data_IF_996480689298
#
_entry.id   IF_996480689298
#
_cell.length_a   1.000
_cell.length_b   1.000
_cell.length_c   1.000
_cell.angle_alpha   90.00
_cell.angle_beta   90.00
_cell.angle_gamma   90.00
#
_symmetry.space_group_name_H-M   'P 1'
#
loop_
_entity.id
_entity.type
_entity.pdbx_description
1 polymer ?
#
# COMPACT_ATOMS: atom_id res chain seq x y z
N UNK A 1 -15.49 -13.56 -7.51
CA UNK A 1 -15.43 -11.84 -7.55
C UNK A 1 -17.32 -12.02 -7.49
N UNK A 2 -17.16 -10.85 -6.09
CA UNK A 2 -19.11 -10.30 -6.38
C UNK A 2 -18.40 -8.77 -5.70
N UNK A 3 -19.87 -8.27 -6.50
CA UNK A 3 -19.87 -6.73 -6.08
C UNK A 3 -20.45 -6.69 -4.88
N UNK A 4 -19.44 -5.59 -3.60
CA UNK A 4 -19.54 -5.38 -2.76
C UNK A 4 -19.84 -3.93 -2.53
N UNK A 5 -21.35 -3.52 -1.38
CA UNK A 5 -21.30 -2.11 -1.09
C UNK A 5 -21.35 -1.82 -0.12
N UNK A 6 -20.46 -0.96 0.26
CA UNK A 6 -20.07 -0.12 1.92
C UNK A 6 -21.33 1.02 2.08
N UNK A 7 -22.12 0.84 3.33
CA UNK A 7 -22.89 1.48 3.13
C UNK A 7 -23.07 2.42 4.73
N UNK A 8 -22.85 3.59 4.88
CA UNK A 8 -22.70 4.24 6.35
C UNK A 8 -23.57 4.09 7.57
N UNK A 9 -24.75 3.80 7.27
CA UNK A 9 -25.55 3.23 7.77
C UNK A 9 -26.01 1.77 8.56
N UNK A 10 -25.13 1.27 7.74
CA UNK A 10 -25.50 -0.23 8.09
C UNK A 10 -23.96 -0.66 8.80
N UNK A 11 -25.03 -1.54 10.19
CA UNK A 11 -24.04 -1.60 11.62
C UNK A 11 -22.76 -2.32 11.19
N UNK A 12 -22.33 -3.30 10.11
CA UNK A 12 -21.54 -3.58 9.97
C UNK A 12 -20.39 -3.05 9.22
N UNK A 13 -20.77 -2.38 8.23
CA UNK A 13 -19.83 -1.76 7.48
C UNK A 13 -19.31 -0.76 8.44
N UNK A 14 -20.32 0.00 9.28
CA UNK A 14 -19.39 1.43 9.71
C UNK A 14 -18.57 0.81 11.33
N UNK A 15 -19.04 -0.46 11.31
CA UNK A 15 -17.61 -0.98 12.52
C UNK A 15 -16.80 -1.31 11.91
N UNK A 16 -16.71 -1.76 10.61
CA UNK A 16 -15.51 -2.36 9.53
C UNK A 16 -14.84 -1.24 9.70
N UNK A 17 -15.09 -0.32 9.12
CA UNK A 17 -14.77 1.34 8.72
C UNK A 17 -14.02 1.70 9.98
N UNK A 18 -14.42 1.67 11.13
CA UNK A 18 -13.83 2.34 12.62
C UNK A 18 -12.91 1.17 13.00
N UNK A 19 -13.29 -0.09 12.98
CA UNK A 19 -11.78 -1.10 13.21
C UNK A 19 -10.42 -0.63 12.58
N UNK A 20 -10.37 -0.43 11.08
CA UNK A 20 -9.03 -0.08 10.26
C UNK A 20 -8.59 1.24 10.97
N UNK A 21 -9.36 2.55 11.45
CA UNK A 21 -8.51 3.18 11.78
C UNK A 21 -8.35 3.32 13.14
N UNK A 22 -8.97 2.22 14.15
CA UNK A 22 -8.91 1.95 15.57
C UNK A 22 -7.57 1.46 15.17
N UNK A 23 -7.28 0.60 14.73
CA UNK A 23 -6.09 -0.16 14.35
C UNK A 23 -5.01 0.52 14.34
N UNK A 24 -4.87 1.80 12.84
CA UNK A 24 -3.88 2.14 13.03
C UNK A 24 -3.53 3.12 13.99
N UNK A 25 -4.59 4.26 14.62
CA UNK A 25 -4.53 4.84 15.65
C UNK A 25 -4.06 4.52 17.14
N UNK A 26 -4.22 2.85 17.31
CA UNK A 26 -3.42 2.64 18.61
C UNK A 26 -2.52 1.61 18.72
N UNK A 27 -2.22 1.60 17.79
CA UNK A 27 -0.78 1.24 17.14
C UNK A 27 0.10 1.98 17.24
N UNK A 28 1.09 1.92 18.63
CA UNK A 28 1.98 3.29 18.74
C UNK A 28 3.24 3.26 18.02
N UNK A 29 3.11 2.10 17.72
CA UNK A 29 4.67 2.06 16.61
C UNK A 29 4.10 1.92 14.63
N UNK A 30 4.21 2.94 14.11
CA UNK A 30 3.97 2.81 12.68
C UNK A 30 4.87 2.02 12.19
N UNK A 31 5.99 1.78 12.30
CA UNK A 31 6.47 0.68 11.50
C UNK A 31 5.85 -0.90 11.15
N UNK A 32 4.74 -1.06 12.23
CA UNK A 32 4.16 -2.48 12.21
C UNK A 32 2.61 -1.93 11.52
N UNK A 33 2.42 -0.77 11.20
CA UNK A 33 0.88 -0.51 10.16
C UNK A 33 1.66 -0.23 8.52
N UNK A 34 1.00 -0.81 8.00
CA UNK A 34 0.94 -0.30 6.27
C UNK A 34 -0.76 0.07 5.87
N UNK A 35 -0.56 1.02 5.21
CA UNK A 35 -1.82 1.70 4.67
C UNK A 35 -2.22 1.12 3.13
N UNK A 36 -3.53 0.13 3.73
CA UNK A 36 -4.07 -0.65 2.92
C UNK A 36 -5.68 -0.48 2.34
N UNK A 37 -6.31 -0.45 1.08
CA UNK A 37 -7.55 -1.08 1.32
C UNK A 37 -7.78 -2.59 0.58
N UNK A 38 -6.49 -2.99 0.75
CA UNK A 38 -6.99 -4.56 -0.06
C UNK A 38 -7.64 -3.88 -1.46
N UNK A 39 -7.09 -3.17 -2.48
CA UNK A 39 -7.59 -2.95 -3.65
C UNK A 39 -8.39 -4.07 -4.30
N UNK A 40 -9.17 -3.93 -4.45
CA UNK A 40 -10.65 -3.25 -4.16
C UNK A 40 -11.61 -3.30 -3.52
N UNK A 41 -11.21 -4.66 -2.72
CA UNK A 41 -12.20 -5.23 -1.58
C UNK A 41 -12.38 -4.40 -0.50
N UNK A 42 -11.64 -4.06 -0.21
CA UNK A 42 -11.81 -2.55 1.40
C UNK A 42 -12.02 -1.24 0.69
N UNK A 43 -11.70 -1.12 -0.50
CA UNK A 43 -12.22 0.09 -1.27
C UNK A 43 -11.11 0.10 -2.48
N UNK A 44 -11.52 1.21 -3.46
CA UNK A 44 -10.06 1.74 -4.21
C UNK A 44 -9.30 2.37 -3.96
N UNK A 45 -7.82 2.22 -4.33
CA UNK A 45 -6.69 2.93 -4.15
C UNK A 45 -6.65 4.21 -4.22
N UNK A 46 -7.35 4.87 -5.21
CA UNK A 46 -7.50 6.29 -5.42
C UNK A 46 -8.15 6.96 -3.65
N UNK A 47 -8.69 6.30 -2.94
CA UNK A 47 -9.42 6.53 -1.69
C UNK A 47 -8.10 6.80 -0.20
N UNK A 48 -6.86 6.59 -1.22
CA UNK A 48 -5.45 6.61 0.33
C UNK A 48 -5.93 8.30 0.60
N UNK A 49 -5.82 9.46 -0.19
CA UNK A 49 -5.78 10.22 0.13
C UNK A 49 -6.98 11.03 1.21
N UNK A 50 -7.99 10.15 1.29
CA UNK A 50 -9.08 10.16 2.25
C UNK A 50 -9.16 9.46 3.33
N UNK A 51 -7.73 8.47 3.42
CA UNK A 51 -8.12 7.60 4.45
C UNK A 51 -6.76 8.09 5.22
N UNK A 52 -5.70 8.88 4.70
CA UNK A 52 -4.19 9.53 5.18
C UNK A 52 -5.31 10.79 6.30
N UNK A 53 -6.44 11.84 5.54
CA UNK A 53 -7.13 12.61 5.71
C UNK A 53 -8.05 12.73 7.00
N UNK A 54 -8.22 11.10 7.16
CA UNK A 54 -8.86 10.43 8.63
C UNK A 54 -7.85 10.43 9.63
N UNK A 55 -6.83 9.70 8.79
CA UNK A 55 -5.58 9.30 10.13
C UNK A 55 -4.75 10.75 10.39
N UNK A 56 -4.73 11.85 9.72
CA UNK A 56 -4.00 12.82 10.32
C UNK A 56 -4.98 14.35 11.05
N UNK A 57 -6.67 14.03 10.92
CA UNK A 57 -7.78 14.99 11.07
C UNK A 57 -8.41 14.19 12.28
N UNK A 58 -8.64 14.20 13.24
CA UNK A 58 -10.28 14.22 14.16
C UNK A 58 -11.08 14.63 13.60
N UNK A 59 -10.92 16.31 13.01
CA UNK A 59 -12.07 16.79 12.53
C UNK A 59 -12.85 15.80 10.98
N UNK A 60 -12.22 15.20 10.50
CA UNK A 60 -12.22 14.53 8.94
C UNK A 60 -13.17 13.33 9.47
N UNK A 61 -12.55 12.45 10.71
CA UNK A 61 -12.97 11.55 11.19
C UNK A 61 -14.68 11.77 12.07
N UNK A 62 -14.72 12.68 12.86
CA UNK A 62 -16.06 13.20 13.15
C UNK A 62 -16.41 13.44 12.41
N UNK A 63 -16.64 14.09 11.23
CA UNK A 63 -17.23 14.68 9.80
C UNK A 63 -18.50 12.80 9.46
N UNK A 64 -17.65 11.70 8.98
CA UNK A 64 -17.85 10.82 8.68
C UNK A 64 -18.81 10.11 9.72
N UNK A 65 -18.22 10.26 11.07
CA UNK A 65 -18.76 9.55 12.27
C UNK A 65 -20.31 10.28 12.38
N UNK A 66 -20.30 11.13 12.48
CA UNK A 66 -21.96 11.92 12.59
C UNK A 66 -23.04 10.74 11.29
N UNK A 67 -22.72 10.60 10.28
CA UNK A 67 -23.13 10.00 8.89
C UNK A 67 -23.29 8.34 9.42
N UNK A 68 -22.62 7.51 10.61
CA UNK A 68 -22.81 6.18 10.46
C UNK A 68 -23.73 5.85 11.65
N UNK A 69 -24.41 4.69 11.40
CA UNK A 69 -24.88 3.71 12.46
C UNK A 69 -24.67 4.17 13.87
N UNK A 70 -25.86 4.86 14.48
CA UNK A 70 -25.51 5.23 16.27
C UNK A 70 -25.89 4.14 16.88
N UNK A 71 -25.92 2.82 16.46
CA UNK A 71 -25.44 1.56 16.96
C UNK A 71 -24.19 0.79 16.93
N UNK A 72 -23.68 0.92 16.56
CA UNK A 72 -22.54 0.77 15.74
C UNK A 72 -21.32 2.08 16.60
N UNK A 73 -21.93 2.94 16.82
CA UNK A 73 -20.77 3.86 17.51
C UNK A 73 -20.76 3.43 18.98
N UNK A 74 -21.55 2.53 19.57
CA UNK A 74 -21.65 2.11 21.29
C UNK A 74 -20.88 0.73 20.67
N UNK A 75 -20.32 0.31 19.92
CA UNK A 75 -19.12 -1.31 20.07
C UNK A 75 -18.10 -0.47 19.30
N UNK A 76 -17.40 0.76 19.37
CA UNK A 76 -16.44 0.71 18.53
C UNK A 76 -15.97 1.90 19.46
N UNK A 77 -14.52 1.96 19.63
CA UNK A 77 -14.16 3.31 20.63
C UNK A 77 -13.20 4.49 19.71
N UNK A 78 -13.56 4.42 18.53
CA UNK A 78 -12.77 5.77 17.33
C UNK A 78 -13.17 6.94 17.69
N UNK A 79 -14.25 7.01 18.26
CA UNK A 79 -14.69 8.46 18.60
C UNK A 79 -14.15 9.03 19.92
N UNK A 80 -13.31 8.25 20.33
CA UNK A 80 -12.73 8.84 21.93
C UNK A 80 -10.90 8.79 21.59
N UNK A 81 -10.61 8.60 20.10
CA UNK A 81 -9.20 8.66 20.09
C UNK A 81 -8.67 9.72 19.38
N UNK A 82 -8.25 10.37 20.47
CA UNK A 82 -8.24 12.06 19.72
C UNK A 82 -6.35 11.74 19.08
N UNK A 83 -6.11 10.64 19.07
CA UNK A 83 -4.19 10.55 18.19
C UNK A 83 -4.64 10.83 16.63
N UNK A 84 -3.69 12.07 16.15
CA UNK A 84 -3.49 12.40 14.68
C UNK A 84 -2.47 12.07 14.55
N UNK A 85 -1.93 11.25 13.06
CA UNK A 85 -0.98 10.82 12.51
C UNK A 85 -0.23 12.43 12.13
N UNK A 86 0.97 12.71 12.62
CA UNK A 86 2.07 13.24 11.52
C UNK A 86 2.47 12.84 10.10
N UNK A 87 3.13 13.91 9.65
CA UNK A 87 3.28 13.41 8.19
C UNK A 87 4.76 12.31 8.35
N UNK A 88 5.68 12.18 9.04
CA UNK A 88 6.86 11.24 9.31
C UNK A 88 5.83 9.63 9.63
N UNK A 89 4.95 9.49 10.31
CA UNK A 89 3.82 8.62 10.27
C UNK A 89 3.19 8.11 9.29
N UNK A 90 2.52 9.34 8.43
CA UNK A 90 1.84 8.57 6.96
C UNK A 90 3.11 8.39 6.20
N UNK A 91 4.42 8.91 5.96
CA UNK A 91 5.66 8.38 5.29
C UNK A 91 6.18 6.75 5.38
N UNK A 92 5.70 6.80 6.80
CA UNK A 92 6.27 5.59 7.52
C UNK A 92 5.51 4.68 6.93
N UNK A 93 4.09 4.67 7.36
CA UNK A 93 3.22 3.35 6.82
C UNK A 93 3.00 3.02 5.32
N UNK A 94 3.24 4.84 4.32
CA UNK A 94 2.91 4.71 3.18
C UNK A 94 4.06 4.12 2.14
N UNK A 95 5.36 4.52 2.56
CA UNK A 95 6.97 4.36 1.81
C UNK A 95 7.53 3.39 2.69
N UNK A 96 8.13 3.71 4.14
CA UNK A 96 9.79 3.22 4.52
C UNK A 96 8.73 1.63 5.13
N UNK A 97 7.73 1.30 5.61
CA UNK A 97 7.65 0.67 6.45
C UNK A 97 7.21 -0.17 5.42
N UNK A 98 6.00 -0.40 4.22
CA UNK A 98 6.30 -1.14 3.02
C UNK A 98 7.18 -1.71 2.40
N UNK A 99 8.61 -0.75 2.45
CA UNK A 99 9.89 -1.24 1.33
C UNK A 99 10.70 -2.22 2.43
N UNK A 100 10.76 -1.48 3.41
CA UNK A 100 11.36 -2.17 4.84
C UNK A 100 10.58 -3.67 4.91
N UNK A 101 9.63 -4.06 4.71
CA UNK A 101 8.70 -5.30 4.80
C UNK A 101 8.90 -6.13 3.58
N UNK A 102 8.79 -5.47 2.74
CA UNK A 102 9.35 -6.42 1.07
C UNK A 102 10.84 -6.73 1.36
N UNK A 103 12.00 -6.00 1.78
CA UNK A 103 13.43 -6.14 1.87
C UNK A 103 13.29 -5.24 0.73
N UNK A 104 12.89 -4.15 0.55
CA UNK A 104 13.72 -3.58 -1.23
C UNK A 104 14.39 -2.48 -0.43
N UNK A 105 15.66 -2.67 -0.49
CA UNK A 105 16.66 -1.81 0.06
C UNK A 105 16.56 -0.37 -0.22
N UNK A 106 16.66 -0.04 -1.18
CA UNK A 106 16.95 0.84 -2.09
C UNK A 106 15.54 2.09 -2.44
N UNK A 107 14.45 1.19 -1.67
CA UNK A 107 13.12 1.73 -1.66
C UNK A 107 12.54 2.60 -0.40
N UNK A 108 11.71 3.47 -0.87
CA UNK A 108 10.95 3.85 0.52
C UNK A 108 11.91 4.82 1.48
N UNK A 109 12.72 5.71 0.89
CA UNK A 109 13.65 6.73 1.57
C UNK A 109 14.23 7.65 0.65
N UNK A 110 15.00 8.48 1.20
CA UNK A 110 15.38 9.55 -0.27
C UNK A 110 17.32 9.64 0.67
N UNK A 111 17.37 8.80 1.11
CA UNK A 111 19.36 8.82 1.64
C UNK A 111 20.06 8.50 0.28
N UNK A 112 21.31 8.36 0.38
CA UNK A 112 22.24 8.07 -0.79
C UNK A 112 22.42 6.37 -1.30
N UNK A 113 21.64 6.29 -2.13
CA UNK A 113 21.58 5.09 -2.87
C UNK A 113 19.95 5.09 -3.07
N UNK A 114 19.58 5.49 -2.63
CA UNK A 114 17.98 5.10 -3.00
C UNK A 114 17.85 5.55 -4.27
N UNK A 115 16.74 4.41 -5.15
CA UNK A 115 16.45 4.64 -6.33
C UNK A 115 15.83 6.10 -6.32
N UNK A 116 15.91 7.19 -7.39
CA UNK A 116 15.05 8.35 -7.51
C UNK A 116 13.21 8.47 -8.01
N UNK A 117 13.27 7.76 -6.43
CA UNK A 117 11.44 7.69 -6.81
C UNK A 117 11.00 8.99 -5.62
N UNK A 118 10.02 9.69 -6.35
CA UNK A 118 10.31 10.84 -5.75
C UNK A 118 9.09 10.93 -5.44
N UNK A 119 7.90 11.75 -4.43
CA UNK A 119 6.81 12.60 -5.06
C UNK A 119 6.37 13.87 -3.80
N UNK A 120 6.35 14.75 -4.85
CA UNK A 120 6.10 16.14 -4.35
C UNK A 120 4.92 16.58 -4.24
N UNK A 121 4.07 17.27 -3.33
CA UNK A 121 3.03 17.65 -2.52
C UNK A 121 3.19 18.96 -2.02
N UNK A 122 1.71 19.86 -2.92
CA UNK A 122 1.71 20.67 -2.71
C UNK A 122 0.88 21.38 -1.16
N UNK A 123 2.13 20.86 -0.28
CA UNK A 123 1.86 21.78 1.38
C UNK A 123 2.81 21.99 2.15
N UNK A 124 2.51 23.24 2.15
CA UNK A 124 3.70 23.95 3.74
C UNK A 124 3.54 23.52 5.06
N UNK A 125 4.06 22.52 5.31
CA UNK A 125 3.39 22.35 7.11
C UNK A 125 4.06 23.09 7.73
N UNK A 126 4.55 24.21 7.45
CA UNK A 126 5.40 25.32 8.43
C UNK A 126 4.21 26.61 8.52
N UNK A 127 3.15 26.29 7.67
CA UNK A 127 2.16 27.40 7.03
C UNK A 127 0.86 26.97 7.62
N UNK A 128 0.31 25.68 7.58
CA UNK A 128 -0.83 25.24 7.57
C UNK A 128 -0.89 24.06 8.14
N UNK A 129 -2.12 24.17 9.47
CA UNK A 129 -1.80 23.25 10.24
C UNK A 129 -2.87 22.37 9.82
N UNK A 130 -2.79 20.86 9.44
CA UNK A 130 -3.11 19.62 8.28
C UNK A 130 -4.17 19.36 9.16
N UNK A 131 -4.31 19.23 10.18
CA UNK A 131 -4.79 18.12 11.26
C UNK A 131 -6.60 19.35 11.16
N UNK A 132 -6.14 20.48 10.77
CA UNK A 132 -7.27 21.28 11.00
C UNK A 132 -8.00 21.66 9.58
N UNK A 133 -7.31 21.06 8.67
CA UNK A 133 -7.83 21.43 7.31
C UNK A 133 -7.49 20.25 6.14
N UNK A 134 -8.30 19.25 6.40
CA UNK A 134 -8.37 17.87 5.71
C UNK A 134 -8.73 17.50 4.50
N UNK A 135 -9.51 19.07 3.62
CA UNK A 135 -9.57 19.18 2.19
C UNK A 135 -8.38 19.45 1.81
N UNK A 136 -7.44 20.35 2.20
CA UNK A 136 -5.93 20.46 1.89
C UNK A 136 -5.10 18.98 2.04
N UNK A 137 -5.36 17.93 2.68
CA UNK A 137 -4.33 17.04 3.04
C UNK A 137 -5.26 16.09 1.26
N UNK A 138 -6.34 16.13 1.28
CA UNK A 138 -7.00 14.97 0.16
C UNK A 138 -6.94 15.69 -1.26
N UNK A 139 -6.69 16.89 -1.37
CA UNK A 139 -6.35 17.89 -2.16
C UNK A 139 -4.75 17.40 -2.91
N UNK A 140 -4.02 17.58 -2.16
CA UNK A 140 -2.73 17.15 -2.25
C UNK A 140 -2.37 16.02 -2.16
N UNK A 141 -2.45 14.57 -1.35
CA UNK A 141 -1.89 13.43 -1.45
C UNK A 141 -3.35 13.17 -3.18
N UNK A 142 -4.31 13.89 -3.31
CA UNK A 142 -4.52 13.21 -4.76
C UNK A 142 -4.10 13.59 -6.02
N UNK A 143 -3.20 14.43 -5.86
CA UNK A 143 -2.41 15.28 -6.95
C UNK A 143 -1.65 15.74 -6.90
N UNK A 144 -0.29 14.74 -7.22
CA UNK A 144 1.39 15.36 -6.43
C UNK A 144 1.80 16.48 -8.09
N UNK A 145 2.17 17.62 -6.97
CA UNK A 145 3.06 18.29 -8.42
C UNK A 145 4.35 17.82 -8.92
N UNK A 146 4.97 16.61 -9.10
CA UNK A 146 6.02 16.13 -9.66
C UNK A 146 5.82 14.86 -8.93
N UNK A 147 5.61 13.47 -9.86
CA UNK A 147 6.42 12.18 -9.23
C UNK A 147 7.46 11.81 -10.49
N UNK A 148 8.64 11.70 -9.64
CA UNK A 148 9.58 11.26 -10.43
C UNK A 148 9.56 9.61 -10.17
N UNK A 149 9.96 9.18 -11.01
CA UNK A 149 10.49 7.67 -11.23
C UNK A 149 11.84 7.42 -11.77
N UNK A 150 12.66 6.88 -11.13
CA UNK A 150 13.83 6.48 -11.53
C UNK A 150 14.41 7.58 -12.33
N UNK A 151 14.55 8.96 -11.66
CA UNK A 151 15.22 10.67 -12.26
C UNK A 151 14.34 10.54 -13.01
N UNK A 152 13.29 10.72 -13.58
CA UNK A 152 12.30 10.89 -14.95
C UNK A 152 10.97 11.27 -13.98
N UNK A 153 11.15 12.77 -14.83
CA UNK A 153 9.34 13.04 -14.06
C UNK A 153 7.97 12.71 -14.97
N UNK A 154 7.53 11.77 -14.24
CA UNK A 154 6.57 10.98 -14.75
C UNK A 154 5.09 11.70 -14.66
N UNK A 155 4.94 12.49 -13.95
CA UNK A 155 3.71 13.22 -13.46
C UNK A 155 4.12 15.01 -13.40
N UNK A 156 3.20 15.61 -13.49
CA UNK A 156 3.33 17.51 -13.37
C UNK A 156 2.05 18.08 -13.49
N UNK A 157 1.81 18.73 -12.10
CA UNK A 157 0.37 19.18 -11.55
C UNK A 157 -0.60 18.17 -11.86
N UNK A 158 -0.28 17.05 -11.47
CA UNK A 158 -1.40 16.09 -11.32
C UNK A 158 -1.62 15.20 -12.67
N UNK A 159 -0.95 15.60 -13.41
CA UNK A 159 -1.14 14.81 -14.71
C UNK A 159 -0.12 13.97 -15.44
N UNK A 160 -0.19 12.91 -16.06
CA UNK A 160 0.95 11.99 -16.63
C UNK A 160 1.76 12.95 -17.72
N UNK A 161 2.74 13.01 -17.57
CA UNK A 161 2.91 13.82 -19.01
C UNK A 161 4.08 12.71 -19.49
N UNK A 162 4.79 11.33 -19.02
CA UNK A 162 5.49 10.29 -19.26
C UNK A 162 5.11 9.24 -19.02
N UNK A 163 5.18 8.26 -20.04
CA UNK A 163 4.68 6.93 -20.02
C UNK A 163 6.37 6.26 -19.95
N UNK A 164 6.58 5.38 -18.52
CA UNK A 164 7.84 4.57 -18.03
C UNK A 164 7.22 3.00 -18.25
N UNK A 165 8.27 2.18 -18.58
CA UNK A 165 7.90 0.88 -17.81
C UNK A 165 8.51 0.56 -16.45
N UNK A 166 8.07 -0.14 -15.46
CA UNK A 166 8.75 -0.26 -14.48
C UNK A 166 9.88 -1.62 -14.43
N UNK A 167 10.21 -1.82 -13.26
CA UNK A 167 10.83 -3.10 -12.89
C UNK A 167 10.25 -3.97 -12.46
N UNK A 168 10.42 -5.42 -12.72
CA UNK A 168 9.38 -6.60 -12.23
C UNK A 168 10.33 -7.39 -11.25
N UNK A 169 10.05 -7.58 -10.00
CA UNK A 169 10.82 -7.75 -8.72
C UNK A 169 10.23 -9.61 -9.06
N UNK A 170 11.26 -10.08 -8.62
CA UNK A 170 11.31 -11.50 -8.49
C UNK A 170 11.92 -11.75 -6.97
N UNK A 171 11.52 -12.95 -6.44
CA UNK A 171 12.59 -13.84 -5.83
C UNK A 171 13.42 -14.72 -6.22
N UNK A 172 15.02 -14.91 -5.99
CA UNK A 172 15.79 -15.47 -6.64
C UNK A 172 16.43 -16.50 -4.88
N UNK A 173 15.66 -17.62 -5.23
CA UNK A 173 15.56 -18.54 -3.92
C UNK A 173 16.76 -19.60 -4.50
N UNK A 174 17.88 -19.83 -3.15
CA UNK A 174 19.00 -20.79 -3.80
C UNK A 174 18.71 -22.23 -2.83
N UNK A 175 18.59 -23.13 -3.44
CA UNK A 175 18.19 -24.35 -2.52
C UNK A 175 19.47 -25.39 -3.69
N UNK A 176 19.56 -26.58 -2.64
CA UNK A 176 20.27 -27.27 -3.09
C UNK A 176 20.21 -28.19 -4.25
N UNK A 177 20.81 -28.19 -5.20
CA UNK A 177 20.86 -28.98 -6.90
C UNK A 177 19.99 -30.55 -6.53
N UNK A 178 20.73 -31.33 -5.90
CA UNK A 178 19.69 -32.39 -5.80
C UNK A 178 18.50 -32.88 -5.21
N UNK A 179 18.10 -32.00 -4.36
CA UNK A 179 16.99 -31.68 -3.34
C UNK A 179 15.98 -30.97 -4.14
N UNK A 180 16.22 -29.80 -5.25
CA UNK A 180 15.54 -29.29 -6.54
C UNK A 180 15.27 -30.20 -7.55
N UNK A 181 16.26 -31.65 -8.12
CA UNK A 181 16.12 -32.24 -9.36
C UNK A 181 15.32 -33.23 -8.51
N UNK A 182 15.15 -33.54 -7.38
CA UNK A 182 14.00 -34.73 -6.68
C UNK A 182 12.52 -34.30 -6.48
N UNK A 183 12.56 -33.08 -6.01
CA UNK A 183 11.35 -32.14 -5.81
C UNK A 183 10.84 -31.96 -7.21
N UNK A 184 11.41 -31.67 -8.38
CA UNK A 184 10.80 -31.27 -9.64
C UNK A 184 10.59 -32.44 -10.64
N UNK A 185 11.21 -33.62 -10.00
CA UNK A 185 10.96 -35.05 -10.67
C UNK A 185 9.87 -35.31 -10.09
N UNK A 186 8.97 -35.13 -8.81
CA UNK A 186 8.05 -35.43 -8.25
C UNK A 186 6.45 -34.65 -9.02
N UNK A 187 7.16 -33.60 -8.74
CA UNK A 187 6.19 -32.36 -9.11
C UNK A 187 5.71 -32.80 -11.25
N UNK A 188 6.69 -32.87 -11.73
CA UNK A 188 6.46 -33.66 -13.09
C UNK A 188 5.87 -34.89 -13.38
N UNK A 189 5.54 -35.67 -12.34
CA UNK A 189 4.99 -36.98 -12.32
C UNK A 189 3.65 -36.73 -11.73
N UNK A 190 3.38 -35.91 -11.11
CA UNK A 190 1.69 -35.55 -10.40
C UNK A 190 1.22 -34.64 -11.31
N UNK A 191 1.91 -33.41 -12.25
CA UNK A 191 1.67 -32.76 -12.76
C UNK A 191 0.74 -33.65 -14.07
N UNK A 192 1.00 -34.39 -14.77
CA UNK A 192 0.57 -35.35 -15.56
C UNK A 192 -0.71 -35.98 -15.15
N UNK A 193 -0.87 -36.46 -13.90
CA UNK A 193 -2.11 -36.95 -13.32
C UNK A 193 -3.11 -36.19 -13.56
N UNK A 194 -2.31 -34.89 -12.70
CA UNK A 194 -3.71 -33.78 -12.44
C UNK A 194 -3.83 -32.81 -12.90
N UNK A 195 -2.48 -32.14 -13.68
CA UNK A 195 -3.06 -30.25 -14.14
C UNK A 195 -3.34 -30.71 -15.95
N UNK A 196 -3.81 -30.12 -16.32
CA UNK A 196 -4.82 -29.39 -18.00
C UNK A 196 -3.97 -28.76 -18.92
N UNK A 197 -2.45 -28.80 -18.66
CA UNK A 197 -1.67 -28.64 -19.92
C UNK A 197 -0.23 -28.99 -18.78
N UNK A 198 0.75 -29.04 -20.43
CA UNK A 198 2.26 -29.60 -20.12
C UNK A 198 2.57 -28.67 -18.89
N UNK A 199 3.73 -29.30 -18.42
CA UNK A 199 4.50 -28.88 -17.54
C UNK A 199 5.28 -27.95 -17.60
N UNK A 200 5.93 -28.08 -19.45
CA UNK A 200 7.16 -27.11 -19.80
C UNK A 200 6.11 -25.55 -20.25
N UNK A 201 5.10 -25.94 -20.60
CA UNK A 201 4.04 -24.43 -20.48
C UNK A 201 3.25 -23.97 -19.21
N UNK A 202 3.90 -24.04 -18.01
CA UNK A 202 3.63 -23.48 -16.70
C UNK A 202 4.52 -23.18 -16.24
N UNK A 203 5.98 -23.01 -16.62
CA UNK A 203 6.79 -22.07 -16.43
C UNK A 203 6.66 -20.58 -16.97
N UNK A 204 6.70 -19.61 -16.60
CA UNK A 204 6.97 -18.27 -17.41
C UNK A 204 8.76 -17.89 -17.24
N UNK A 205 9.08 -18.15 -18.93
CA UNK A 205 10.51 -17.67 -19.02
C UNK A 205 10.86 -16.12 -19.10
N UNK A 206 12.17 -16.38 -18.75
CA UNK A 206 12.67 -14.76 -18.23
C UNK A 206 12.19 -13.52 -19.34
N UNK A 207 12.18 -13.94 -20.62
CA UNK A 207 12.03 -13.08 -21.65
C UNK A 207 10.11 -12.85 -22.06
N UNK A 208 9.49 -13.03 -21.46
CA UNK A 208 8.13 -13.24 -21.55
C UNK A 208 8.15 -11.80 -20.11
N UNK A 209 9.37 -11.68 -19.43
CA UNK A 209 9.31 -10.42 -18.47
C UNK A 209 9.53 -9.69 -18.64
N UNK A 210 9.06 -8.08 -18.59
CA UNK A 210 9.90 -6.67 -18.92
C UNK A 210 10.47 -6.83 -18.01
N UNK A 211 12.00 -6.31 -18.18
CA UNK A 211 12.81 -5.73 -16.74
C UNK A 211 12.68 -6.42 -15.80
N UNK A 212 13.19 -7.80 -15.70
CA UNK A 212 13.25 -8.34 -14.33
C UNK A 212 14.44 -8.05 -13.69
N UNK A 213 14.47 -8.22 -12.49
CA UNK A 213 14.94 -7.61 -11.01
C UNK A 213 15.04 -8.89 -10.40
N UNK A 214 16.50 -10.01 -9.94
CA UNK A 214 16.16 -10.85 -8.66
C UNK A 214 16.40 -9.69 -7.57
N UNK A 215 15.34 -10.22 -6.44
CA UNK A 215 15.99 -10.32 -4.96
C UNK A 215 16.15 -11.46 -4.43
N UNK A 216 17.79 -11.13 -4.14
CA UNK A 216 18.01 -12.66 -3.57
C UNK A 216 17.70 -13.16 -1.61
N UNK A 217 17.20 -14.18 -1.83
CA UNK A 217 16.83 -14.75 -0.44
C UNK A 217 17.81 -15.54 -0.15
N UNK A 218 18.03 -15.61 1.32
CA UNK A 218 19.29 -15.86 2.07
C UNK A 218 20.17 -14.75 2.08
N UNK A 219 21.11 -14.91 3.19
CA UNK A 219 21.92 -14.07 3.70
C UNK A 219 23.37 -14.43 2.37
N UNK A 220 24.34 -13.52 2.34
CA UNK A 220 25.58 -13.83 1.71
C UNK A 220 26.15 -14.81 1.61
#
# INVERSE_FOLDING_TARGET
VVPFIYREKNYVNAVQWCIGLETALLVKDPWKIVLTTDHPNGGPFQKYPEVISWLMSKKAREEVIDKLSKRALKAVALPTIDREYDLYEIAVITRAGPAKLLGLNNKGHLGIGADADVAIYDINPREVDLSKNPKLIVKAFSKAVYTIKNGEIIVKNGEIVKHTFGTTYYVKAKVEQELMNEVIKEIRERFKEWYTVSFDNYEIMDHEIRHLQAITAGGE
#
